data_IF_261115627359
#
_entry.id   IF_261115627359
#
_cell.length_a   1.000
_cell.length_b   1.000
_cell.length_c   1.000
_cell.angle_alpha   90.00
_cell.angle_beta   90.00
_cell.angle_gamma   90.00
#
_symmetry.space_group_name_H-M   'P 1'
#
loop_
_entity.id
_entity.type
_entity.pdbx_description
1 polymer ?
#
# COMPACT_ATOMS: atom_id res chain seq x y z
N UNK A 1 -10.60 -3.72 -1.35
CA UNK A 1 -11.27 -3.04 -2.53
C UNK A 1 -11.01 -3.48 -3.91
N UNK A 2 -12.20 -4.19 -5.00
CA UNK A 2 -12.40 -3.43 -6.29
C UNK A 2 -13.30 -2.73 -6.51
N UNK A 3 -13.57 -1.95 -7.77
CA UNK A 3 -14.46 -1.56 -8.46
C UNK A 3 -15.58 -2.71 -9.36
N UNK A 4 -16.96 -2.32 -8.56
CA UNK A 4 -18.04 -3.25 -9.00
C UNK A 4 -18.83 -2.89 -10.18
N UNK A 5 -18.97 -1.37 -10.19
CA UNK A 5 -19.69 -1.23 -11.38
C UNK A 5 -19.62 0.42 -11.42
N UNK A 6 -19.57 1.00 -12.68
CA UNK A 6 -19.40 2.88 -12.21
C UNK A 6 -20.94 2.87 -13.20
N UNK A 7 -21.94 3.78 -12.67
CA UNK A 7 -22.74 4.43 -12.62
C UNK A 7 -23.04 5.92 -12.66
N UNK A 8 -22.88 6.83 -14.43
CA UNK A 8 -22.30 8.07 -14.53
C UNK A 8 -20.93 8.53 -13.49
N UNK A 9 -21.07 9.65 -12.91
CA UNK A 9 -20.26 10.24 -12.43
C UNK A 9 -19.68 9.62 -10.88
N UNK A 10 -20.22 8.24 -10.59
CA UNK A 10 -20.43 7.74 -9.32
C UNK A 10 -19.59 5.64 -9.41
N UNK A 11 -19.20 5.15 -8.68
CA UNK A 11 -19.60 3.94 -8.56
C UNK A 11 -19.41 3.10 -7.19
N UNK A 12 -20.01 1.73 -7.51
CA UNK A 12 -20.05 0.92 -6.38
C UNK A 12 -18.59 -0.19 -6.43
N UNK A 13 -18.03 -0.30 -5.07
CA UNK A 13 -17.25 -1.09 -4.83
C UNK A 13 -17.30 -2.45 -4.28
N UNK A 14 -16.45 -3.70 -4.67
CA UNK A 14 -16.43 -4.62 -3.91
C UNK A 14 -15.64 -4.63 -2.80
N UNK A 15 -15.78 -4.64 -1.42
CA UNK A 15 -14.85 -4.90 -0.34
C UNK A 15 -14.78 -6.02 0.00
N UNK A 16 -13.57 -6.09 0.51
CA UNK A 16 -13.13 -7.51 1.13
C UNK A 16 -12.45 -7.95 2.32
N UNK A 17 -12.64 -8.80 3.29
CA UNK A 17 -11.86 -8.76 4.52
C UNK A 17 -10.76 -9.94 4.15
N UNK A 18 -9.67 -10.24 5.03
CA UNK A 18 -8.63 -11.74 5.12
C UNK A 18 -8.53 -11.67 6.14
N UNK A 19 -8.77 -12.65 6.86
CA UNK A 19 -8.00 -12.98 7.93
C UNK A 19 -7.18 -13.61 8.10
N UNK A 20 -6.18 -13.88 9.33
CA UNK A 20 -4.47 -14.00 9.42
C UNK A 20 -4.00 -12.96 9.94
N UNK A 21 -3.49 -12.95 11.08
CA UNK A 21 -2.59 -11.91 11.16
C UNK A 21 -0.99 -12.01 11.41
N UNK A 22 -0.44 -13.04 10.57
CA UNK A 22 0.57 -13.66 10.14
C UNK A 22 0.92 -13.78 9.26
N UNK A 23 2.49 -13.70 8.20
CA UNK A 23 3.09 -14.16 7.11
C UNK A 23 2.69 -15.78 6.55
N UNK A 24 2.40 -16.72 7.63
CA UNK A 24 1.45 -17.60 7.53
C UNK A 24 0.93 -17.24 6.08
N UNK A 25 0.56 -18.19 5.27
CA UNK A 25 -0.16 -18.29 3.92
C UNK A 25 -1.48 -19.26 4.26
N UNK A 26 -2.26 -18.68 5.45
CA UNK A 26 -3.20 -19.25 6.35
C UNK A 26 -4.13 -18.25 6.54
N UNK A 27 -5.35 -18.36 5.70
CA UNK A 27 -6.34 -17.35 5.25
C UNK A 27 -7.35 -17.72 4.57
N UNK A 28 -8.00 -16.89 5.15
CA UNK A 28 -9.20 -16.70 3.50
C UNK A 28 -10.21 -15.37 3.44
N UNK A 29 -10.40 -15.08 2.17
CA UNK A 29 -11.25 -13.94 1.74
C UNK A 29 -12.70 -14.06 2.25
N UNK A 30 -13.77 -12.90 2.48
CA UNK A 30 -14.61 -12.84 2.78
C UNK A 30 -15.34 -11.68 1.78
N UNK A 31 -16.49 -11.53 1.40
CA UNK A 31 -16.87 -10.86 1.22
C UNK A 31 -18.62 -10.69 2.02
N UNK A 32 -18.95 -9.36 2.54
CA UNK A 32 -20.36 -9.30 3.91
C UNK A 32 -20.30 -10.88 4.68
N UNK A 33 -18.90 -10.76 5.01
CA UNK A 33 -18.98 -12.03 6.20
C UNK A 33 -18.89 -13.31 5.47
N UNK A 34 -19.24 -13.54 4.00
CA UNK A 34 -19.16 -14.67 3.37
C UNK A 34 -17.99 -15.46 2.66
N UNK A 35 -17.31 -16.53 2.88
CA UNK A 35 -16.35 -17.09 2.58
C UNK A 35 -16.61 -17.00 0.59
N UNK A 36 -15.57 -16.13 0.24
CA UNK A 36 -15.17 -16.14 -1.49
C UNK A 36 -14.65 -16.71 -2.14
N UNK A 37 -14.74 -17.27 -3.56
CA UNK A 37 -13.22 -17.81 -4.69
C UNK A 37 -13.43 -15.93 -5.08
N UNK A 38 -11.86 -15.88 -4.83
CA UNK A 38 -11.50 -14.59 -5.52
C UNK A 38 -11.34 -14.75 -7.00
N UNK A 39 -11.23 -16.29 -7.60
CA UNK A 39 -10.96 -16.71 -8.64
C UNK A 39 -12.46 -16.08 -9.80
N UNK A 40 -13.36 -15.94 -8.88
CA UNK A 40 -14.67 -15.36 -9.64
C UNK A 40 -14.72 -13.58 -9.79
N UNK A 41 -13.45 -13.15 -9.36
CA UNK A 41 -13.61 -11.77 -9.50
C UNK A 41 -12.54 -10.85 -10.36
N UNK A 42 -12.82 -11.06 -12.02
CA UNK A 42 -11.61 -10.71 -12.29
C UNK A 42 -10.95 -9.76 -11.85
N UNK A 43 -11.34 -8.45 -11.41
CA UNK A 43 -10.34 -7.61 -10.65
C UNK A 43 -9.65 -7.85 -9.37
N UNK A 44 -9.98 -8.94 -8.75
CA UNK A 44 -8.96 -9.94 -8.14
C UNK A 44 -7.95 -10.15 -8.77
N UNK A 45 -8.02 -11.03 -9.74
CA UNK A 45 -7.17 -11.74 -10.48
C UNK A 45 -5.79 -10.45 -10.90
N UNK A 46 -6.27 -9.31 -11.48
CA UNK A 46 -5.15 -8.52 -11.78
C UNK A 46 -4.86 -7.65 -10.35
N UNK A 47 -5.40 -7.80 -9.41
CA UNK A 47 -5.25 -6.92 -8.12
C UNK A 47 -4.09 -7.94 -7.82
N UNK A 48 -4.28 -9.37 -7.85
CA UNK A 48 -2.94 -10.43 -6.97
C UNK A 48 -1.89 -10.63 -7.90
N UNK A 49 -2.39 -10.03 -9.01
CA UNK A 49 -1.12 -10.00 -10.40
C UNK A 49 -0.21 -8.88 -10.54
N UNK A 50 -0.69 -7.48 -10.03
CA UNK A 50 0.07 -6.68 -9.64
C UNK A 50 1.05 -6.86 -7.74
N UNK A 51 0.25 -7.56 -7.05
CA UNK A 51 0.99 -7.50 -6.03
C UNK A 51 1.63 -8.49 -5.76
N UNK A 52 1.66 -9.61 -6.90
CA UNK A 52 2.83 -10.83 -7.02
C UNK A 52 3.88 -9.87 -8.10
N UNK A 53 3.78 -9.14 -8.82
CA UNK A 53 4.77 -9.12 -9.86
C UNK A 53 5.61 -7.70 -9.61
N UNK A 54 4.85 -6.78 -9.12
CA UNK A 54 5.09 -5.35 -8.93
C UNK A 54 6.07 -5.65 -7.09
N UNK A 55 6.70 -6.31 -7.02
CA UNK A 55 7.50 -6.89 -5.70
C UNK A 55 8.47 -7.25 -5.74
N UNK A 56 9.41 -7.39 -4.62
CA UNK A 56 10.57 -7.55 -4.86
C UNK A 56 10.67 -8.37 -3.21
N UNK A 57 10.02 -8.58 -2.76
CA UNK A 57 9.78 -9.45 -1.31
C UNK A 57 9.45 -10.93 -1.69
N UNK A 58 9.52 -11.97 -0.57
CA UNK A 58 9.07 -13.25 -1.16
C UNK A 58 8.43 -13.89 0.47
N UNK A 59 8.11 -14.88 0.87
CA UNK A 59 7.44 -15.74 1.76
C UNK A 59 8.87 -17.13 2.09
N UNK A 60 9.15 -17.27 3.13
CA UNK A 60 10.37 -18.50 3.50
C UNK A 60 9.38 -19.05 4.87
N UNK A 61 9.88 -20.81 4.92
CA UNK A 61 9.12 -21.18 5.41
C UNK A 61 10.61 -21.87 6.13
N UNK A 62 10.84 -21.31 7.69
CA UNK A 62 12.08 -21.31 8.41
C UNK A 62 11.60 -23.00 9.41
N UNK A 63 12.14 -24.08 8.75
CA UNK A 63 11.86 -25.63 9.61
C UNK A 63 12.17 -25.36 10.83
N UNK A 64 13.51 -24.81 11.28
CA UNK A 64 14.23 -24.77 12.69
C UNK A 64 13.05 -24.21 13.45
N UNK A 65 12.64 -22.91 13.15
CA UNK A 65 11.47 -22.36 14.01
C UNK A 65 9.74 -22.87 13.57
N UNK A 66 10.08 -23.55 12.50
CA UNK A 66 8.52 -24.17 12.17
C UNK A 66 7.88 -23.01 11.90
N UNK A 67 7.86 -21.83 11.65
CA UNK A 67 6.80 -20.54 10.80
C UNK A 67 7.71 -20.01 9.58
N UNK A 68 6.84 -19.21 9.15
CA UNK A 68 6.64 -18.94 7.61
C UNK A 68 7.31 -17.20 8.26
N UNK A 69 8.11 -16.87 7.20
CA UNK A 69 9.26 -15.52 7.99
C UNK A 69 9.31 -15.09 6.61
N UNK A 70 9.21 -13.29 6.73
CA UNK A 70 9.22 -12.81 5.44
C UNK A 70 10.66 -12.53 4.80
N UNK A 71 10.98 -12.63 3.65
CA UNK A 71 12.07 -12.01 2.90
C UNK A 71 11.35 -10.65 2.31
N UNK A 72 12.58 -9.82 2.59
CA UNK A 72 12.32 -8.46 1.69
C UNK A 72 11.65 -7.56 3.06
N UNK A 73 10.93 -6.61 2.82
CA UNK A 73 10.21 -5.45 2.93
C UNK A 73 8.53 -6.35 3.81
N UNK A 74 8.24 -5.63 5.36
CA UNK A 74 6.75 -6.39 5.74
C UNK A 74 5.76 -5.76 4.99
N UNK A 75 5.75 -4.53 4.03
CA UNK A 75 4.69 -4.43 3.27
C UNK A 75 4.67 -5.48 2.15
N UNK A 76 5.73 -5.51 1.40
CA UNK A 76 5.51 -6.16 0.66
C UNK A 76 5.51 -7.76 0.48
N UNK A 77 6.03 -8.24 1.69
CA UNK A 77 5.77 -8.91 1.91
C UNK A 77 3.80 -9.70 2.72
N UNK A 78 3.76 -8.79 2.83
CA UNK A 78 1.97 -8.94 3.51
C UNK A 78 1.54 -8.97 2.10
N UNK A 79 1.56 -8.05 1.12
CA UNK A 79 0.77 -8.21 -0.75
C UNK A 79 1.72 -10.23 -1.00
N UNK A 80 2.61 -10.12 -0.90
CA UNK A 80 3.03 -12.31 -1.09
C UNK A 80 1.93 -12.34 -0.43
N UNK A 81 1.99 -12.95 1.08
CA UNK A 81 0.82 -13.34 1.77
C UNK A 81 -0.45 -13.47 1.05
N UNK A 82 -0.84 -12.14 0.76
CA UNK A 82 -2.21 -11.93 0.39
C UNK A 82 -2.62 -12.20 -0.76
N UNK A 83 -1.21 -12.62 -2.17
CA UNK A 83 -1.42 -13.38 -2.83
C UNK A 83 -1.86 -15.14 -2.53
N UNK A 84 -1.05 -15.57 -2.03
CA UNK A 84 -1.47 -16.67 -1.40
C UNK A 84 -2.65 -17.56 -1.08
N UNK A 85 -2.85 -16.35 -0.18
CA UNK A 85 -4.61 -16.52 0.55
C UNK A 85 -5.80 -15.98 -0.55
N UNK A 86 -5.64 -15.44 -1.79
CA UNK A 86 -6.49 -15.69 -2.75
C UNK A 86 -6.55 -16.33 -3.51
N UNK A 87 -5.39 -16.92 -3.59
CA UNK A 87 -5.24 -18.37 -5.15
C UNK A 87 -6.45 -18.20 -5.98
N UNK A 88 -5.92 -16.63 -6.73
CA UNK A 88 -6.92 -16.51 -7.78
C UNK A 88 -7.19 -17.23 -9.03
N UNK A 89 -5.59 -18.19 -9.28
CA UNK A 89 -6.27 -19.42 -10.44
C UNK A 89 -6.44 -20.88 -9.95
N UNK A 90 -6.94 -20.77 -8.53
CA UNK A 90 -7.44 -21.98 -8.23
C UNK A 90 -6.56 -23.71 -8.31
N UNK A 91 -5.35 -22.96 -7.77
CA UNK A 91 -4.16 -23.64 -7.60
C UNK A 91 -4.25 -25.04 -6.86
N UNK A 92 -4.27 -26.13 -7.00
CA UNK A 92 -4.30 -27.04 -6.04
C UNK A 92 -2.73 -26.75 -5.34
N UNK A 93 -3.14 -26.89 -3.84
CA UNK A 93 -1.93 -26.55 -2.69
C UNK A 93 -2.27 -27.83 -1.38
N UNK A 94 -2.88 -28.53 -1.90
CA UNK A 94 -2.69 -29.85 -1.61
C UNK A 94 -1.80 -30.98 -1.65
N UNK A 95 -0.97 -31.29 -0.53
CA UNK A 95 0.11 -31.82 -0.66
C UNK A 95 1.49 -31.18 -0.44
N UNK A 96 1.44 -30.58 -0.85
CA UNK A 96 2.45 -29.53 -0.97
C UNK A 96 3.05 -29.44 0.62
N UNK A 97 4.53 -29.34 0.61
CA UNK A 97 5.39 -29.25 1.59
C UNK A 97 5.19 -28.16 2.03
N UNK A 98 5.31 -27.25 3.59
CA UNK A 98 5.23 -26.12 4.03
C UNK A 98 6.41 -25.04 3.00
N UNK A 99 7.17 -25.38 3.12
CA UNK A 99 8.69 -25.09 1.97
C UNK A 99 7.79 -24.57 0.82
N UNK A 100 6.85 -25.23 -0.54
CA UNK A 100 6.79 -25.52 -1.94
C UNK A 100 5.17 -24.39 -1.45
N UNK A 101 4.80 -24.66 -0.39
CA UNK A 101 3.42 -23.28 0.06
C UNK A 101 3.62 -22.37 0.20
N UNK A 102 4.98 -21.89 0.73
CA UNK A 102 5.37 -20.45 1.03
C UNK A 102 4.65 -19.25 -0.42
N UNK A 103 5.33 -20.02 -1.71
CA UNK A 103 5.24 -18.78 -3.07
C UNK A 103 4.41 -19.24 -3.78
N UNK A 104 3.75 -20.56 -3.83
CA UNK A 104 2.89 -21.36 -4.79
C UNK A 104 2.06 -20.71 -5.24
N UNK A 105 0.90 -19.81 -5.04
CA UNK A 105 0.48 -18.90 -6.14
C UNK A 105 1.40 -17.89 -6.83
N UNK A 106 1.80 -17.07 -6.02
CA UNK A 106 2.73 -16.07 -6.55
C UNK A 106 3.77 -16.70 -7.44
N UNK A 107 4.05 -17.88 -7.75
CA UNK A 107 5.04 -18.63 -8.84
C UNK A 107 3.88 -18.59 -9.96
N UNK A 108 2.73 -19.34 -9.83
CA UNK A 108 2.16 -19.26 -10.88
C UNK A 108 1.52 -18.12 -11.55
N UNK A 109 1.95 -16.74 -11.39
CA UNK A 109 1.30 -15.09 -11.12
C UNK A 109 2.98 -15.02 -12.29
N UNK A 110 3.35 -15.57 -11.32
CA UNK A 110 5.37 -14.90 -12.17
C UNK A 110 5.62 -15.86 -13.54
N UNK A 111 4.71 -17.11 -13.56
CA UNK A 111 4.58 -17.65 -14.85
C UNK A 111 4.33 -17.21 -16.55
N UNK A 112 3.14 -16.16 -15.99
CA UNK A 112 2.37 -15.41 -16.44
C UNK A 112 3.14 -14.45 -17.55
N UNK A 113 3.91 -13.78 -16.31
CA UNK A 113 4.51 -12.36 -16.77
C UNK A 113 6.49 -12.12 -16.81
N UNK A 114 6.98 -12.17 -17.59
CA UNK A 114 7.86 -12.00 -17.49
C UNK A 114 8.53 -10.08 -16.58
N UNK A 115 8.91 -10.26 -15.79
CA UNK A 115 9.14 -9.03 -14.92
C UNK A 115 10.91 -8.88 -15.74
N UNK A 116 10.33 -7.44 -16.80
CA UNK A 116 11.59 -7.26 -17.71
C UNK A 116 12.67 -6.21 -16.66
N UNK A 117 12.38 -5.69 -16.04
CA UNK A 117 12.97 -4.43 -14.99
C UNK A 117 11.60 -3.89 -14.13
N UNK A 118 12.07 -3.39 -12.94
CA UNK A 118 12.00 -2.55 -11.95
C UNK A 118 11.75 -1.28 -11.86
N UNK A 119 10.93 0.10 -11.81
CA UNK A 119 11.06 1.10 -11.44
C UNK A 119 11.16 0.99 -9.92
N UNK A 120 12.42 1.42 -9.21
CA UNK A 120 12.13 1.17 -7.74
C UNK A 120 11.64 2.34 -7.37
N UNK A 121 11.32 2.28 -5.74
CA UNK A 121 10.84 3.20 -5.23
C UNK A 121 11.08 4.21 -5.11
N UNK A 122 10.96 5.91 -5.25
CA UNK A 122 11.20 6.77 -4.74
C UNK A 122 10.57 7.99 -3.85
N UNK A 123 10.74 8.65 -3.03
CA UNK A 123 10.24 9.47 -2.30
C UNK A 123 9.43 10.52 -3.01
N UNK A 124 9.74 11.38 -3.76
CA UNK A 124 9.40 12.19 -4.28
C UNK A 124 7.91 11.48 -4.89
N UNK A 125 7.77 10.43 -5.95
CA UNK A 125 6.54 9.83 -6.38
C UNK A 125 5.48 9.01 -5.77
N UNK A 126 6.35 8.06 -4.86
CA UNK A 126 5.63 7.75 -3.83
C UNK A 126 4.99 6.06 -4.05
N UNK A 127 5.66 5.76 -4.87
CA UNK A 127 5.27 4.37 -6.23
C UNK A 127 6.16 3.71 -6.27
N UNK A 128 6.48 2.82 -6.53
CA UNK A 128 6.94 1.62 -7.69
C UNK A 128 6.08 1.02 -8.67
N UNK A 129 6.79 0.63 -10.20
CA UNK A 129 6.23 0.01 -11.02
C UNK A 129 7.34 -1.01 -11.59
N UNK A 130 6.64 -2.02 -12.08
CA UNK A 130 7.67 -2.78 -12.97
C UNK A 130 6.69 -3.25 -14.39
N UNK A 131 7.98 -3.39 -15.28
CA UNK A 131 7.68 -3.42 -17.06
C UNK A 131 7.81 -5.06 -17.05
N UNK A 132 6.68 -5.35 -17.53
CA UNK A 132 6.29 -7.07 -17.52
C UNK A 132 5.87 -7.26 -19.28
N UNK A 133 6.60 -8.17 -20.03
CA UNK A 133 5.74 -8.40 -20.72
C UNK A 133 5.32 -10.09 -20.39
N UNK A 134 4.58 -10.82 -21.78
CA UNK A 134 4.09 -11.83 -21.21
C UNK A 134 4.66 -13.00 -21.83
N UNK A 135 4.78 -13.96 -20.97
CA UNK A 135 5.66 -15.70 -21.58
C UNK A 135 5.44 -16.08 -22.65
N UNK A 136 4.36 -15.87 -23.13
CA UNK A 136 3.70 -16.36 -24.39
C UNK A 136 2.80 -15.44 -24.99
N UNK A 137 3.84 -15.35 -25.89
CA UNK A 137 3.29 -14.18 -27.38
C UNK A 137 1.47 -14.62 -27.62
N UNK A 138 0.69 -13.90 -27.39
CA UNK A 138 -0.35 -13.87 -27.98
C UNK A 138 -0.91 -12.65 -28.53
N UNK A 139 -1.80 -12.45 -29.52
CA UNK A 139 -2.36 -11.29 -30.11
C UNK A 139 -2.92 -10.49 -28.90
N UNK A 140 -3.17 -11.03 -27.80
CA UNK A 140 -4.18 -10.49 -27.20
C UNK A 140 -3.35 -10.11 -25.69
N UNK A 141 -2.72 -10.62 -25.65
CA UNK A 141 -1.16 -10.48 -24.41
C UNK A 141 -0.26 -9.29 -24.91
N UNK A 142 -0.26 -8.24 -23.91
CA UNK A 142 0.80 -7.08 -24.35
C UNK A 142 1.28 -6.70 -23.19
N UNK A 143 2.36 -5.78 -23.15
CA UNK A 143 3.18 -5.64 -22.18
C UNK A 143 2.37 -4.23 -21.52
N UNK A 144 3.06 -4.68 -20.31
CA UNK A 144 2.17 -3.73 -19.15
C UNK A 144 2.99 -3.01 -18.12
N UNK A 145 2.92 -2.55 -17.40
CA UNK A 145 3.21 -1.60 -16.24
C UNK A 145 2.14 -2.59 -15.04
N UNK A 146 3.15 -2.80 -13.92
CA UNK A 146 1.88 -2.89 -12.65
C UNK A 146 2.43 -1.79 -11.63
N UNK A 147 1.57 -1.50 -11.33
CA UNK A 147 1.92 -0.47 -10.25
C UNK A 147 1.72 -0.08 -8.68
N UNK A 148 2.58 0.06 -8.00
CA UNK A 148 1.47 0.02 -6.48
C UNK A 148 2.37 1.58 -6.15
N UNK A 149 1.50 2.16 -4.78
CA UNK A 149 1.99 2.77 -4.46
C UNK A 149 1.22 3.73 -3.20
N UNK A 150 1.29 5.18 -2.62
CA UNK A 150 0.62 5.59 -2.39
C UNK A 150 -0.60 6.58 -2.83
N UNK A 151 -2.15 5.94 -2.29
CA UNK A 151 -3.22 6.57 -2.99
C UNK A 151 -3.39 7.47 -3.94
N UNK A 152 -2.82 8.31 -2.90
CA UNK A 152 -2.99 10.01 -3.31
C UNK A 152 -2.16 10.40 -4.44
N UNK A 153 -0.91 9.80 -4.80
CA UNK A 153 -0.12 10.24 -6.42
C UNK A 153 -0.41 9.28 -6.87
N UNK A 154 -0.95 8.03 -6.82
CA UNK A 154 -0.97 6.62 -7.35
C UNK A 154 -2.16 7.02 -8.24
N UNK A 155 -3.42 7.76 -7.49
CA UNK A 155 -5.05 7.71 -8.31
C UNK A 155 -4.61 9.20 -9.40
N UNK A 156 -3.88 10.34 -8.60
CA UNK A 156 -3.86 11.53 -9.16
C UNK A 156 -3.27 10.93 -10.91
N UNK A 157 -2.41 9.73 -10.98
CA UNK A 157 -1.81 9.84 -12.45
C UNK A 157 -2.76 8.78 -12.83
N UNK A 158 -3.65 8.14 -12.59
CA UNK A 158 -5.10 7.59 -12.97
C UNK A 158 -5.78 8.60 -13.82
N UNK A 159 -6.21 7.81 -15.12
CA UNK A 159 -6.99 8.67 -16.24
C UNK A 159 -8.34 7.41 -16.14
N UNK A 160 -7.95 6.43 -16.27
CA UNK A 160 -9.42 5.46 -16.22
C UNK A 160 -9.07 4.54 -14.72
N UNK A 161 -10.49 3.32 -14.62
CA UNK A 161 -10.59 2.54 -13.81
C UNK A 161 -10.72 1.15 -14.33
N UNK A 162 -10.50 0.48 -13.88
CA UNK A 162 -11.09 -1.24 -13.84
C UNK A 162 -12.47 -1.46 -13.29
N UNK A 163 -13.21 -2.06 -14.10
CA UNK A 163 -14.37 -2.71 -13.59
C UNK A 163 -14.72 -4.09 -14.59
N UNK A 164 -14.46 -5.32 -13.50
CA UNK A 164 -14.37 -6.09 -14.11
C UNK A 164 -13.09 -6.07 -14.70
N UNK A 165 -12.77 -6.82 -16.29
CA UNK A 165 -11.85 -6.91 -17.21
C UNK A 165 -11.79 -5.37 -18.33
N UNK A 166 -13.32 -4.12 -18.28
CA UNK A 166 -13.36 -3.64 -18.77
C UNK A 166 -13.17 -2.35 -18.06
N UNK A 167 -12.46 -1.22 -19.17
CA UNK A 167 -11.79 0.14 -18.52
C UNK A 167 -12.46 0.94 -18.94
N UNK A 168 -12.74 1.97 -18.01
CA UNK A 168 -13.80 3.26 -18.03
C UNK A 168 -12.51 4.35 -17.30
N UNK A 169 -13.52 5.30 -17.79
CA UNK A 169 -12.68 6.75 -17.37
C UNK A 169 -13.18 7.29 -15.89
N UNK A 170 -11.90 7.69 -15.13
CA UNK A 170 -11.38 7.68 -14.17
C UNK A 170 -12.41 9.14 -14.09
N UNK A 171 -13.52 9.71 -13.60
CA UNK A 171 -14.14 10.69 -13.66
C UNK A 171 -14.10 11.77 -12.40
N UNK A 172 -14.22 12.65 -11.87
CA UNK A 172 -14.07 13.33 -10.44
C UNK A 172 -14.79 12.32 -9.43
N UNK A 173 -16.10 12.42 -9.92
CA UNK A 173 -16.96 11.75 -8.95
C UNK A 173 -16.49 10.57 -8.44
N UNK A 174 -16.36 9.56 -8.98
CA UNK A 174 -15.36 8.32 -8.67
C UNK A 174 -13.93 8.45 -8.48
N UNK A 175 -13.31 9.08 -8.57
CA UNK A 175 -11.89 9.68 -7.79
C UNK A 175 -12.55 10.37 -6.28
N UNK A 176 -13.43 10.79 -6.09
CA UNK A 176 -13.95 11.61 -5.20
C UNK A 176 -14.41 10.18 -4.12
N UNK A 177 -15.32 9.00 -4.59
CA UNK A 177 -15.59 8.03 -3.89
C UNK A 177 -14.63 6.69 -3.43
N UNK A 178 -13.47 6.66 -4.40
CA UNK A 178 -12.54 5.93 -4.07
C UNK A 178 -11.35 6.77 -3.25
N UNK A 179 -11.52 7.87 -3.20
CA UNK A 179 -10.47 8.64 -2.36
C UNK A 179 -11.03 8.48 -0.72
N UNK A 180 -12.27 8.50 -0.50
CA UNK A 180 -12.75 9.26 1.10
C UNK A 180 -13.25 7.27 1.77
N UNK A 181 -13.18 6.43 0.84
CA UNK A 181 -13.39 4.92 1.22
C UNK A 181 -11.75 4.58 1.83
N UNK A 182 -10.86 4.81 0.85
CA UNK A 182 -9.32 5.06 1.29
C UNK A 182 -9.13 5.80 2.89
N UNK A 183 -9.94 7.33 2.71
CA UNK A 183 -9.44 7.62 3.89
C UNK A 183 -10.00 7.56 5.06
N UNK A 184 -11.61 6.53 5.00
CA UNK A 184 -11.86 6.16 6.37
C UNK A 184 -10.96 4.97 6.61
N UNK A 185 -10.91 4.18 5.65
CA UNK A 185 -9.57 3.13 6.18
C UNK A 185 -8.76 3.52 7.06
N UNK A 186 -7.89 4.40 6.24
CA UNK A 186 -6.88 5.26 6.76
C UNK A 186 -6.91 6.23 8.13
N UNK A 187 -7.95 6.65 8.94
CA UNK A 187 -8.12 7.31 9.37
C UNK A 187 -9.10 6.66 11.31
N UNK A 188 -10.25 5.30 10.40
CA UNK A 188 -10.42 4.79 11.10
C UNK A 188 -9.98 3.92 12.81
N UNK A 189 -10.96 3.28 13.07
CA UNK A 189 -10.21 2.81 14.52
C UNK A 189 -8.88 1.62 14.31
N UNK A 190 -8.83 1.12 13.15
CA UNK A 190 -7.86 0.36 12.85
C UNK A 190 -6.36 0.90 12.10
N UNK A 191 -6.55 2.08 11.92
CA UNK A 191 -5.37 2.56 11.25
C UNK A 191 -4.24 1.91 9.97
N UNK A 192 -5.00 1.85 9.05
CA UNK A 192 -4.72 1.09 8.26
C UNK A 192 -4.09 1.46 7.20
N UNK A 193 -3.30 1.01 6.46
CA UNK A 193 -2.02 1.24 5.53
C UNK A 193 -2.38 1.24 4.16
N UNK A 194 -2.68 1.97 3.63
CA UNK A 194 -3.45 1.57 2.28
C UNK A 194 -2.33 1.64 0.98
N UNK A 195 -2.88 1.19 0.05
CA UNK A 195 -1.73 0.53 -1.33
C UNK A 195 -3.12 0.96 -2.11
N UNK A 196 -2.99 2.03 -2.96
CA UNK A 196 -3.48 1.75 -4.12
C UNK A 196 -2.24 1.19 -5.55
N UNK A 197 -3.25 0.24 -6.42
CA UNK A 197 -2.88 -0.56 -7.08
C UNK A 197 -3.39 -0.29 -8.68
N UNK A 198 -2.50 0.01 -9.47
CA UNK A 198 -2.84 0.20 -10.82
C UNK A 198 -2.16 -0.21 -12.36
N UNK A 199 -2.27 -0.19 -12.93
CA UNK A 199 -1.80 -0.50 -14.30
C UNK A 199 -1.77 0.63 -15.39
N UNK A 200 -0.42 0.19 -16.16
CA UNK A 200 -0.33 1.18 -17.66
C UNK A 200 -0.56 0.16 -18.31
N UNK A 201 -1.95 0.02 -18.98
CA UNK A 201 -2.10 -0.67 -20.35
C UNK A 201 -0.93 -0.39 -21.50
N UNK A 202 -1.14 0.35 -21.61
CA UNK A 202 -0.01 1.03 -23.31
C UNK A 202 1.07 1.43 -22.61
N UNK A 203 2.02 0.95 -21.96
CA UNK A 203 3.64 1.66 -21.29
C UNK A 203 4.43 1.87 -22.69
N UNK A 204 5.49 3.21 -22.44
CA UNK A 204 6.26 3.55 -23.67
C UNK A 204 7.00 2.21 -23.88
N UNK A 205 7.50 2.62 -25.14
CA UNK A 205 8.63 1.36 -25.13
C UNK A 205 9.91 1.13 -24.38
N UNK A 206 10.80 0.02 -24.53
CA UNK A 206 11.51 0.26 -23.12
C UNK A 206 12.87 1.23 -23.58
N UNK A 207 13.01 1.10 -25.22
CA UNK A 207 14.04 1.72 -25.90
C UNK A 207 13.66 3.40 -25.75
N UNK A 208 12.73 3.90 -25.04
CA UNK A 208 12.32 5.33 -25.51
C UNK A 208 12.09 5.44 -23.73
N UNK A 209 12.62 4.75 -22.47
CA UNK A 209 12.97 4.57 -21.00
C UNK A 209 13.92 5.18 -20.70
N UNK A 210 14.58 6.20 -20.27
CA UNK A 210 15.68 6.36 -19.12
C UNK A 210 15.92 6.37 -17.83
N UNK A 211 16.64 4.40 -17.72
CA UNK A 211 15.91 3.61 -16.59
C UNK A 211 17.35 3.67 -15.25
N UNK A 212 17.70 5.13 -16.20
CA UNK A 212 19.48 5.59 -14.61
C UNK A 212 18.71 6.72 -14.06
N UNK A 213 18.05 6.72 -14.69
CA UNK A 213 17.40 8.27 -13.90
C UNK A 213 15.87 8.43 -13.23
N UNK A 214 15.95 8.36 -12.12
CA UNK A 214 14.93 7.58 -11.31
C UNK A 214 13.66 9.31 -11.41
N UNK A 215 14.01 10.62 -12.02
CA UNK A 215 13.37 11.48 -12.33
C UNK A 215 12.42 11.72 -13.14
N UNK A 216 12.65 11.11 -14.03
CA UNK A 216 11.59 10.62 -15.24
C UNK A 216 10.56 8.90 -14.86
N UNK A 217 10.85 8.24 -13.64
CA UNK A 217 9.99 7.33 -13.17
C UNK A 217 8.61 7.83 -13.48
N UNK A 218 8.31 8.77 -12.50
CA UNK A 218 7.01 9.65 -12.44
C UNK A 218 5.89 9.73 -13.87
N UNK A 219 6.73 10.23 -14.90
CA UNK A 219 6.51 10.17 -16.00
C UNK A 219 5.90 9.06 -16.99
N UNK A 220 6.65 8.10 -16.95
CA UNK A 220 6.32 6.20 -17.28
C UNK A 220 4.88 6.16 -16.41
N UNK A 221 4.82 6.25 -15.48
CA UNK A 221 3.72 5.96 -14.30
C UNK A 221 2.70 7.37 -14.42
N UNK A 222 2.60 7.50 -15.67
CA UNK A 222 1.54 8.49 -16.06
C UNK A 222 0.18 7.60 -16.81
N UNK A 223 -1.46 7.89 -17.03
CA UNK A 223 -1.84 7.54 -17.69
C UNK A 223 -2.60 6.00 -17.31
N UNK A 224 -2.72 5.76 -15.89
CA UNK A 224 -2.55 4.23 -15.50
C UNK A 224 -4.39 4.31 -15.37
N UNK A 225 -4.31 3.21 -15.14
CA UNK A 225 -5.89 2.26 -14.95
C UNK A 225 -5.84 1.87 -13.50
N UNK A 226 -6.86 2.80 -12.59
CA UNK A 226 -6.35 2.14 -11.17
C UNK A 226 -7.34 0.24 -11.24
N UNK A 227 -7.21 -0.60 -10.54
CA UNK A 227 -7.60 -1.68 -10.36
C UNK A 227 -8.04 -2.10 -9.27
N UNK A 228 -7.60 -1.18 -8.08
CA UNK A 228 -7.83 -1.32 -6.70
C UNK A 228 -7.17 -0.99 -5.44
N UNK A 229 -7.62 -1.16 -4.27
CA UNK A 229 -6.96 -1.06 -2.75
C UNK A 229 -6.79 -1.59 -1.86
N UNK A 230 -5.69 -2.29 -1.79
CA UNK A 230 -5.21 -2.89 -0.53
C UNK A 230 -4.86 -2.32 0.79
N UNK A 231 -5.06 -3.18 1.89
CA UNK A 231 -5.12 -2.28 3.08
C UNK A 231 -4.32 -2.96 4.35
N UNK A 232 -2.99 -2.86 4.69
CA UNK A 232 -2.61 -3.96 5.91
C UNK A 232 -2.72 -2.95 7.16
N UNK A 233 -2.72 -3.57 8.53
CA UNK A 233 -2.56 -3.36 9.70
C UNK A 233 -1.10 -3.42 9.52
N UNK A 234 -0.61 -2.46 10.14
CA UNK A 234 0.88 -2.44 10.55
C UNK A 234 0.51 -2.05 12.43
N UNK A 235 0.49 -3.17 13.59
CA UNK A 235 0.19 -3.05 14.79
C UNK A 235 1.23 -2.54 15.80
N UNK A 236 0.71 -1.53 16.34
CA UNK A 236 1.85 -1.35 17.50
C UNK A 236 2.25 -2.15 18.02
N UNK A 237 4.04 -2.07 18.29
CA UNK A 237 4.38 -3.33 18.78
C UNK A 237 3.96 -3.46 20.44
N UNK A 238 3.62 -5.18 20.93
CA UNK A 238 3.49 -4.78 22.25
C UNK A 238 4.01 -4.08 23.63
N UNK A 239 3.46 -3.59 24.48
CA UNK A 239 4.20 -2.96 25.39
C UNK A 239 4.46 -1.28 25.14
N UNK A 240 4.07 -0.70 23.76
CA UNK A 240 4.57 0.75 23.05
C UNK A 240 3.63 1.26 24.11
N UNK A 241 2.32 1.46 24.29
CA UNK A 241 0.98 2.19 24.93
C UNK A 241 1.84 2.12 26.47
N UNK A 242 2.13 1.12 26.90
CA UNK A 242 2.64 1.31 28.14
C UNK A 242 4.09 1.92 28.53
N UNK A 243 5.11 1.94 27.54
CA UNK A 243 5.59 2.63 27.91
C UNK A 243 5.92 4.18 27.64
N UNK A 244 4.46 4.68 26.97
CA UNK A 244 4.46 6.13 26.29
C UNK A 244 3.32 6.44 27.82
N UNK A 245 2.82 5.66 28.16
CA UNK A 245 2.42 6.04 29.77
C UNK A 245 3.55 6.48 30.37
N UNK A 246 4.29 5.03 30.65
CA UNK A 246 5.42 5.57 31.47
C UNK A 246 6.50 7.12 31.18
N UNK A 247 6.51 7.27 30.31
CA UNK A 247 7.08 8.50 29.30
C UNK A 247 6.37 9.77 29.86
N UNK A 248 4.99 9.63 29.70
CA UNK A 248 4.01 10.62 30.21
C UNK A 248 4.30 11.24 31.79
N UNK A 249 4.52 10.32 32.93
CA UNK A 249 4.39 10.24 34.33
C UNK A 249 5.56 10.95 34.78
N UNK A 250 6.60 10.49 33.65
CA UNK A 250 8.19 10.97 34.12
C UNK A 250 8.14 12.71 33.82
N UNK A 251 7.37 13.12 32.50
CA UNK A 251 7.43 14.54 32.30
C UNK A 251 8.22 14.37 30.82
N UNK A 252 8.49 12.94 30.26
CA UNK A 252 9.09 12.90 29.20
C UNK A 252 8.18 13.02 28.00
N UNK A 253 8.20 13.96 26.49
CA UNK A 253 7.54 13.80 25.59
C UNK A 253 7.68 13.01 24.25
N UNK A 254 6.99 12.30 24.14
CA UNK A 254 7.55 11.42 22.97
C UNK A 254 6.40 12.19 21.68
N UNK A 255 7.54 12.52 20.90
CA UNK A 255 6.84 12.85 19.16
C UNK A 255 7.11 11.69 18.48
N UNK A 256 5.80 11.04 17.71
CA UNK A 256 6.07 10.22 16.53
C UNK A 256 6.61 11.10 15.20
N UNK A 257 7.45 9.98 14.47
CA UNK A 257 7.93 10.47 13.08
C UNK A 257 7.36 9.17 12.32
N UNK A 258 7.09 9.74 11.01
CA UNK A 258 6.42 8.66 10.10
C UNK A 258 6.28 8.88 8.88
N UNK A 259 6.32 8.29 8.35
CA UNK A 259 6.02 8.40 6.25
C UNK A 259 4.58 8.05 6.07
N UNK A 260 4.10 7.33 6.97
CA UNK A 260 2.39 8.03 6.92
C UNK A 260 1.54 8.78 6.64
N UNK A 261 0.23 8.94 6.04
CA UNK A 261 -0.07 10.43 5.87
C UNK A 261 -0.41 10.84 7.37
N UNK A 262 -0.90 12.29 7.39
CA UNK A 262 -1.24 12.85 8.77
C UNK A 262 -2.78 12.14 9.17
N UNK A 263 -3.43 11.86 8.49
CA UNK A 263 -4.35 10.96 9.35
C UNK A 263 -4.35 9.74 9.71
N UNK A 264 -3.56 9.25 8.99
CA UNK A 264 -2.95 7.40 9.94
C UNK A 264 -2.06 7.95 10.74
N UNK A 265 -1.32 8.89 10.92
CA UNK A 265 -0.18 9.01 11.79
C UNK A 265 -1.01 9.67 13.30
N UNK A 266 -1.96 10.25 13.00
CA UNK A 266 -2.27 10.92 13.89
C UNK A 266 -3.07 9.62 14.96
N UNK A 267 -3.90 9.09 13.99
CA UNK A 267 -5.03 8.28 14.77
C UNK A 267 -4.07 7.03 15.39
N UNK A 268 -2.71 6.26 14.90
CA UNK A 268 -2.04 5.62 15.61
C UNK A 268 -1.52 6.30 16.79
N UNK A 269 -0.91 7.84 16.57
CA UNK A 269 -0.94 8.33 18.36
C UNK A 269 -2.16 8.46 18.80
N UNK A 270 -3.24 8.37 18.67
CA UNK A 270 -4.08 7.99 19.47
C UNK A 270 -4.08 6.47 20.25
N UNK A 271 -4.51 5.61 19.01
CA UNK A 271 -4.60 4.24 19.83
C UNK A 271 -3.16 3.78 20.63
N UNK A 272 -2.10 4.71 20.60
CA UNK A 272 -0.93 4.50 21.00
C UNK A 272 -0.96 5.28 22.37
N UNK A 273 -1.81 5.69 22.59
CA UNK A 273 -1.69 6.95 23.76
C UNK A 273 -0.69 8.39 23.52
N UNK A 274 0.03 8.66 22.69
CA UNK A 274 0.46 9.83 22.51
C UNK A 274 -0.59 11.41 22.37
N UNK A 275 -2.29 11.05 21.94
CA UNK A 275 -2.88 11.75 21.58
C UNK A 275 -3.77 11.34 22.49
N UNK A 276 -4.67 12.33 23.44
CA UNK A 276 -6.29 11.93 23.61
C UNK A 276 -7.23 11.39 22.62
N UNK A 277 -7.93 10.43 22.64
CA UNK A 277 -9.01 9.83 21.36
C UNK A 277 -9.95 11.55 20.86
N UNK A 278 -10.25 11.96 21.84
CA UNK A 278 -10.72 13.51 21.35
C UNK A 278 -10.01 14.69 21.53
N UNK A 279 -8.61 14.29 21.42
CA UNK A 279 -7.36 15.65 21.67
C UNK A 279 -7.71 16.57 20.04
N UNK A 280 -7.59 17.61 20.13
CA UNK A 280 -7.15 18.00 19.34
C UNK A 280 -5.82 18.49 18.93
N UNK A 281 -5.32 17.87 17.79
CA UNK A 281 -4.46 18.07 17.31
C UNK A 281 -3.63 18.99 16.11
N UNK A 282 -4.47 19.92 16.03
CA UNK A 282 -4.54 21.02 14.56
C UNK A 282 -3.08 21.48 14.66
N UNK A 283 -2.34 22.14 15.89
CA UNK A 283 -1.32 22.62 15.78
C UNK A 283 -0.41 21.71 16.70
N UNK A 284 -0.63 20.25 16.57
CA UNK A 284 0.34 19.49 17.61
C UNK A 284 0.37 18.40 16.45
N UNK A 285 0.06 18.17 15.02
CA UNK A 285 0.86 17.17 14.14
C UNK A 285 0.70 17.96 13.04
N UNK A 286 1.72 17.95 12.35
CA UNK A 286 2.00 18.20 10.75
C UNK A 286 2.40 17.24 10.00
N UNK A 287 2.52 17.33 8.38
CA UNK A 287 3.33 16.90 7.47
C UNK A 287 4.66 17.77 7.81
N UNK A 288 5.48 17.06 6.61
CA UNK A 288 6.64 17.63 6.22
C UNK A 288 7.03 18.96 5.71
N UNK A 289 5.71 18.67 4.63
CA UNK A 289 5.26 20.00 3.91
C UNK A 289 4.57 21.35 4.48
N UNK A 290 3.62 21.17 5.23
CA UNK A 290 3.17 21.72 6.30
C UNK A 290 4.26 22.65 7.43
N UNK A 291 5.50 21.80 7.65
CA UNK A 291 6.31 22.42 8.51
C UNK A 291 6.77 23.17 7.75
N UNK A 292 7.53 22.84 6.85
CA UNK A 292 8.48 23.45 5.84
C UNK A 292 7.88 25.14 5.17
N UNK A 293 5.99 25.15 4.97
CA UNK A 293 5.58 26.26 4.71
C UNK A 293 5.95 27.02 6.07
N UNK A 294 5.95 27.02 7.23
CA UNK A 294 6.02 27.60 8.55
C UNK A 294 7.63 28.48 8.28
N UNK A 295 7.45 29.73 8.65
CA UNK A 295 8.46 30.67 8.99
C UNK A 295 9.42 30.01 10.21
N UNK A 296 10.66 29.94 10.47
CA UNK A 296 11.60 29.88 11.19
C UNK A 296 11.34 29.81 12.60
N UNK A 297 10.56 30.49 12.81
CA UNK A 297 10.02 31.36 14.70
C UNK A 297 8.84 30.29 14.60
N UNK A 298 8.11 29.67 13.89
CA UNK A 298 7.21 28.99 13.92
C UNK A 298 7.16 27.61 13.77
N UNK A 299 8.34 27.13 12.95
CA UNK A 299 8.79 25.97 13.07
C UNK A 299 9.49 25.55 14.78
N UNK A 300 10.17 26.27 14.96
CA UNK A 300 10.72 26.50 16.76
C UNK A 300 9.50 25.87 17.71
N UNK A 301 8.65 27.05 17.36
CA UNK A 301 7.45 26.78 18.29
C UNK A 301 6.32 25.74 18.16
N UNK A 302 6.73 24.95 16.57
CA UNK A 302 5.80 23.75 16.84
C UNK A 302 6.49 22.65 16.89
N UNK A 303 7.70 22.77 16.71
CA UNK A 303 8.80 21.59 17.51
C UNK A 303 8.60 21.43 18.81
N UNK A 304 8.60 22.67 20.00
CA UNK A 304 8.07 22.87 20.76
C UNK A 304 6.60 21.87 21.82
N UNK A 305 5.76 21.61 20.80
CA UNK A 305 4.41 21.50 21.22
C UNK A 305 4.17 20.60 19.96
N UNK A 306 4.45 20.04 19.25
CA UNK A 306 3.80 19.06 18.46
C UNK A 306 4.48 17.64 18.98
N UNK A 307 3.38 16.56 18.97
CA UNK A 307 3.46 15.14 19.07
C UNK A 307 3.64 13.92 18.19
N UNK A 308 3.56 14.85 16.68
CA UNK A 308 3.74 13.97 15.47
C UNK A 308 4.10 14.67 14.26
N UNK A 309 4.80 14.37 13.55
CA UNK A 309 5.52 14.47 12.18
C UNK A 309 5.20 13.47 11.22
N UNK A 310 4.28 13.71 10.29
CA UNK A 310 4.04 12.58 9.02
C UNK A 310 4.49 12.81 7.84
N UNK A 311 4.64 12.03 6.80
CA UNK A 311 5.62 12.29 5.81
C UNK A 311 6.56 13.04 5.37
N UNK A 312 7.36 12.58 6.61
CA UNK A 312 8.59 13.26 6.64
C UNK A 312 9.95 13.14 5.69
N UNK A 313 10.73 13.90 5.67
CA UNK A 313 11.82 13.69 4.97
C UNK A 313 13.08 13.22 6.06
N UNK A 314 14.25 12.96 4.96
CA UNK A 314 15.11 12.56 6.32
C UNK A 314 16.28 14.29 6.59
N UNK A 315 16.01 15.22 6.34
CA UNK A 315 16.32 16.57 6.26
C UNK A 315 15.60 16.96 7.40
N UNK A 316 14.15 16.50 7.42
CA UNK A 316 13.58 17.03 8.96
C UNK A 316 13.86 16.96 10.00
N UNK A 317 14.19 15.22 10.24
CA UNK A 317 14.68 14.96 11.56
C UNK A 317 15.47 15.38 11.99
N UNK A 318 17.02 15.84 11.45
CA UNK A 318 17.61 16.56 11.62
C UNK A 318 17.29 17.95 12.33
N UNK A 319 16.50 18.60 11.28
CA UNK A 319 16.04 19.88 11.33
C UNK A 319 15.26 20.09 13.01
N UNK A 320 14.15 18.68 13.10
CA UNK A 320 13.08 18.90 14.37
C UNK A 320 14.37 19.02 15.65
N UNK A 321 15.71 18.11 15.46
CA UNK A 321 16.63 17.82 16.79
C UNK A 321 16.94 19.16 17.02
N UNK A 322 17.57 19.72 15.44
CA UNK A 322 17.96 21.46 15.69
C UNK A 322 17.35 22.09 16.85
N UNK A 323 15.72 22.09 16.68
CA UNK A 323 15.01 22.53 17.48
C UNK A 323 14.55 22.33 18.74
N UNK A 324 14.77 21.23 19.16
CA UNK A 324 14.74 21.02 20.36
C UNK A 324 15.78 21.09 21.59
#
# INVERSE_FOLDING_TARGET
FIVDRVEGDSCSLHEFTVSGSTYAPMGEVYKDDKLVKCSQYDGLIELATICALCNDSSLDFNEAKGVYEKVGEATETALTCLVEKMNVFDTELKGLSRIERANACNSVVKQLMRKEFTLEFSRDRKSMSVYCTPNKPSRTAMTKMFVKGAPEGVIDRCTHIRVGSVKMPLTPGIKQKIMSVIREWGTGRDTLRCLALATHDNPPRREDMKLEDSANFVTYETNLTFVGCVEMLDPPRIGVASSIKLCRQAGIRVIMITGDNKGTAVAICRRIGIFGEDEDVTTKAFTGREFDELSPAAQRDACQNARCFARVEPSHKSKIVEFL
#
